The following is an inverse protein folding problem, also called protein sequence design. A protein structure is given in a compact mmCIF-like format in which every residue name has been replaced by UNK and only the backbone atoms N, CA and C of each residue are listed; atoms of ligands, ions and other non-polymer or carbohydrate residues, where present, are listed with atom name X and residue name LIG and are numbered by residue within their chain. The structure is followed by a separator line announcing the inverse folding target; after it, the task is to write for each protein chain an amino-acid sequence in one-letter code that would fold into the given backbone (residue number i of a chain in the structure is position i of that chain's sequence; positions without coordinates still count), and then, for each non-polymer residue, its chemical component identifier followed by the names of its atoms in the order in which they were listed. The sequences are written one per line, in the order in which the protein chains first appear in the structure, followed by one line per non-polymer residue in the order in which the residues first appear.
data_IF_134745435738
#
_entry.id   IF_134745435738
#
_cell.length_a   1.000
_cell.length_b   1.000
_cell.length_c   1.000
_cell.angle_alpha   90.00
_cell.angle_beta   90.00
_cell.angle_gamma   90.00
#
_symmetry.space_group_name_H-M   'P 1'
#
loop_
_entity.id
_entity.type
_entity.pdbx_description
1 polymer ?
#
# COMPACT_ATOMS: atom_id res chain seq x y z
N UNK A 1 12.76 -26.54 -5.25
CA UNK A 1 12.50 -24.82 -4.16
C UNK A 1 11.14 -24.55 -4.37
N UNK A 2 10.13 -24.62 -3.54
CA UNK A 2 9.20 -23.82 -3.04
C UNK A 2 9.16 -22.71 -2.56
N UNK A 3 9.27 -21.60 -3.81
CA UNK A 3 9.51 -20.14 -3.45
C UNK A 3 7.84 -20.50 -2.75
N UNK A 4 8.20 -19.91 -1.14
CA UNK A 4 6.67 -19.09 -0.72
C UNK A 4 5.89 -18.37 -0.95
N UNK A 5 5.32 -18.25 -2.03
CA UNK A 5 4.70 -17.32 -2.40
C UNK A 5 3.53 -17.20 -1.12
N UNK A 6 3.56 -16.12 -0.14
CA UNK A 6 2.87 -16.26 0.82
C UNK A 6 2.46 -14.41 0.69
N UNK A 7 1.12 -13.81 1.08
CA UNK A 7 0.78 -13.36 2.07
C UNK A 7 1.31 -12.38 3.32
N UNK A 8 2.41 -11.67 3.19
CA UNK A 8 2.92 -11.46 4.53
C UNK A 8 2.25 -10.38 4.96
N UNK A 9 2.12 -10.39 6.15
CA UNK A 9 1.47 -9.20 6.68
C UNK A 9 1.91 -9.10 8.29
N UNK A 10 1.98 -8.10 8.79
CA UNK A 10 3.04 -7.34 9.75
C UNK A 10 1.96 -5.77 10.05
N UNK A 11 2.02 -6.09 11.33
CA UNK A 11 0.82 -5.27 12.25
C UNK A 11 1.96 -4.60 12.99
N UNK A 12 2.17 -2.93 12.67
CA UNK A 12 3.47 -2.20 13.24
C UNK A 12 2.34 -0.92 13.97
N UNK A 13 2.56 -1.18 15.62
CA UNK A 13 1.38 -0.59 16.32
C UNK A 13 2.59 0.87 16.77
N UNK A 14 2.37 2.18 16.44
CA UNK A 14 2.63 3.51 16.38
C UNK A 14 1.53 4.05 17.54
N UNK A 15 2.02 4.43 18.52
CA UNK A 15 1.71 5.06 20.08
C UNK A 15 0.57 6.26 19.53
N UNK A 16 0.50 6.81 18.39
CA UNK A 16 0.69 8.37 17.61
C UNK A 16 -0.83 8.14 16.90
N UNK A 17 -1.82 8.86 16.89
CA UNK A 17 -3.09 8.82 16.10
C UNK A 17 -2.73 9.66 15.34
N UNK A 18 -2.25 9.35 13.72
CA UNK A 18 -2.05 10.25 12.81
C UNK A 18 -3.05 10.86 12.52
N UNK A 19 -4.38 11.33 12.80
CA UNK A 19 -5.48 11.72 12.55
C UNK A 19 -5.01 13.07 13.21
N UNK A 20 -4.86 13.04 14.47
CA UNK A 20 -5.07 14.17 15.48
C UNK A 20 -3.52 15.27 15.60
N UNK A 21 -2.67 14.62 14.51
CA UNK A 21 -1.63 15.44 14.50
C UNK A 21 -1.43 16.64 13.95
N UNK A 22 -1.58 17.69 14.67
CA UNK A 22 -1.78 18.98 13.90
C UNK A 22 -0.41 19.60 13.52
N UNK A 23 0.54 18.92 14.67
CA UNK A 23 2.29 19.18 13.95
C UNK A 23 3.11 18.53 13.08
N UNK A 24 2.98 19.32 11.60
CA UNK A 24 3.78 18.07 10.41
C UNK A 24 5.30 17.55 11.07
N UNK A 25 5.69 18.01 11.84
CA UNK A 25 7.22 17.90 12.59
C UNK A 25 7.09 16.38 12.91
N UNK A 26 6.03 16.63 13.75
CA UNK A 26 6.21 14.97 14.42
C UNK A 26 5.36 14.17 13.82
N UNK A 27 4.69 14.18 12.72
CA UNK A 27 3.74 13.40 11.89
C UNK A 27 4.95 12.52 10.98
N UNK A 28 6.07 13.79 10.32
CA UNK A 28 7.38 13.10 9.40
C UNK A 28 7.79 12.33 10.44
N UNK A 29 8.16 12.85 11.90
CA UNK A 29 9.12 11.63 12.68
C UNK A 29 8.61 10.24 12.84
N UNK A 30 6.72 10.54 13.15
CA UNK A 30 6.20 9.65 12.80
C UNK A 30 6.36 8.67 11.77
N UNK A 31 6.17 9.08 10.18
CA UNK A 31 6.42 8.07 9.20
C UNK A 31 8.27 7.93 9.29
N UNK A 32 8.76 8.44 9.61
CA UNK A 32 10.28 8.18 9.85
C UNK A 32 10.39 7.00 10.87
N UNK A 33 9.80 6.89 11.39
CA UNK A 33 9.54 5.54 12.28
C UNK A 33 9.00 4.45 12.40
N UNK A 34 8.12 4.49 11.45
CA UNK A 34 6.84 3.41 10.37
C UNK A 34 8.10 3.14 9.95
N UNK A 35 8.87 3.73 8.80
CA UNK A 35 9.93 3.43 7.68
C UNK A 35 11.21 2.22 8.47
N UNK A 36 11.38 2.66 9.60
CA UNK A 36 12.48 1.90 10.80
C UNK A 36 12.08 0.65 10.99
N UNK A 37 10.55 0.88 11.03
CA UNK A 37 10.02 -0.59 11.83
C UNK A 37 9.69 -1.86 10.59
N UNK A 38 9.54 -1.00 9.26
CA UNK A 38 9.21 -1.64 7.78
C UNK A 38 10.25 -2.26 7.91
N UNK A 39 11.69 -1.89 8.05
CA UNK A 39 13.19 -2.29 7.85
C UNK A 39 13.28 -3.33 8.65
N UNK A 40 13.31 -3.73 9.89
CA UNK A 40 13.19 -4.54 10.87
C UNK A 40 12.68 -5.49 11.19
N UNK A 41 11.24 -5.20 10.56
CA UNK A 41 10.30 -6.33 10.93
C UNK A 41 10.12 -6.70 9.65
N UNK A 42 9.74 -6.34 8.22
CA UNK A 42 9.53 -6.97 7.08
C UNK A 42 11.06 -7.34 6.27
N UNK A 43 12.11 -7.59 6.71
CA UNK A 43 13.53 -7.74 6.28
C UNK A 43 13.69 -7.75 4.69
N UNK A 44 13.25 -8.51 3.81
CA UNK A 44 13.44 -8.36 2.65
C UNK A 44 12.72 -7.18 1.59
N UNK A 45 11.28 -6.61 2.58
CA UNK A 45 11.00 -5.58 2.19
C UNK A 45 11.48 -4.19 1.34
N UNK A 46 12.85 -3.71 2.61
CA UNK A 46 13.53 -3.09 2.36
C UNK A 46 15.01 -3.04 2.16
N UNK A 47 14.96 -4.34 2.02
CA UNK A 47 16.57 -4.36 1.63
C UNK A 47 16.69 -4.98 0.34
N UNK A 48 17.52 -4.29 -0.34
CA UNK A 48 18.01 -4.91 -1.65
C UNK A 48 17.31 -4.99 -2.73
N UNK A 49 16.37 -3.62 -2.77
CA UNK A 49 15.61 -3.22 -3.53
C UNK A 49 15.63 -2.33 -4.42
N UNK A 50 17.18 -1.62 -5.26
CA UNK A 50 18.00 -1.08 -5.73
C UNK A 50 17.49 -1.78 -7.45
N UNK A 51 17.17 -1.21 -8.57
CA UNK A 51 16.43 -1.94 -9.62
C UNK A 51 15.34 -2.02 -9.41
N UNK A 52 14.62 -2.73 -8.67
CA UNK A 52 13.39 -3.34 -8.51
C UNK A 52 11.90 -2.20 -8.47
N UNK A 53 11.49 -3.02 -9.16
CA UNK A 53 10.00 -1.96 -9.31
C UNK A 53 8.81 -2.55 -7.98
N UNK A 54 8.46 -1.60 -7.41
CA UNK A 54 7.67 -1.26 -6.11
C UNK A 54 6.06 -0.46 -6.21
N UNK A 55 5.52 -1.76 -5.83
CA UNK A 55 4.43 -0.53 -5.84
C UNK A 55 3.56 0.02 -4.75
N UNK A 56 3.54 1.24 -4.14
CA UNK A 56 2.90 1.07 -2.36
C UNK A 56 1.75 2.08 -2.51
N UNK A 57 0.97 1.04 -2.01
CA UNK A 57 -0.95 1.01 -1.79
C UNK A 57 -1.02 1.63 -0.78
N UNK A 58 -1.44 3.19 -0.87
CA UNK A 58 -2.33 3.81 0.83
C UNK A 58 -3.61 3.37 0.51
N UNK A 59 -4.47 3.81 1.48
CA UNK A 59 -5.72 3.01 1.79
C UNK A 59 -6.62 4.58 1.84
N UNK A 60 -7.95 4.98 0.84
CA UNK A 60 -8.34 6.08 0.86
C UNK A 60 -7.86 7.58 1.16
N UNK A 61 -8.00 8.04 2.36
CA UNK A 61 -7.53 9.60 2.66
C UNK A 61 -5.74 9.55 3.57
N UNK A 62 -5.68 7.75 3.95
CA UNK A 62 -4.61 7.23 4.38
C UNK A 62 -3.11 7.38 3.34
N UNK A 63 -3.03 8.14 2.39
CA UNK A 63 -2.22 8.58 1.15
C UNK A 63 -0.49 9.04 2.05
N UNK A 64 -0.58 9.56 2.95
CA UNK A 64 1.03 10.30 3.35
C UNK A 64 1.87 9.26 3.47
N UNK A 65 1.67 8.27 4.81
CA UNK A 65 2.62 7.48 4.61
C UNK A 65 2.91 7.09 4.10
N UNK A 66 2.09 6.73 2.89
CA UNK A 66 2.21 5.87 1.66
C UNK A 66 3.40 5.98 0.85
N UNK A 67 3.24 7.58 0.01
CA UNK A 67 4.29 8.27 -0.23
C UNK A 67 5.66 8.62 0.26
N UNK A 68 5.53 8.90 1.25
CA UNK A 68 6.96 8.92 2.53
C UNK A 68 7.61 7.81 2.02
N UNK A 69 6.60 6.45 2.08
CA UNK A 69 7.65 4.95 2.43
C UNK A 69 8.10 5.31 0.89
N UNK A 70 7.20 5.05 0.12
CA UNK A 70 7.55 5.20 -1.06
C UNK A 70 8.65 5.83 -2.29
N UNK A 71 8.87 7.63 -1.45
CA UNK A 71 10.15 8.19 -1.43
C UNK A 71 11.63 7.57 -0.47
N UNK A 72 11.42 7.12 0.45
CA UNK A 72 12.25 6.48 1.06
C UNK A 72 12.96 5.52 0.31
N UNK A 73 12.15 4.77 -0.79
CA UNK A 73 12.58 3.12 -1.29
C UNK A 73 12.78 3.77 -2.57
N UNK A 74 12.81 5.04 -3.08
CA UNK A 74 13.47 5.46 -4.33
C UNK A 74 14.52 6.31 -4.14
N UNK A 75 14.81 6.60 -3.10
CA UNK A 75 16.15 7.08 -2.74
C UNK A 75 16.93 5.44 -2.25
N UNK A 76 17.00 4.40 -2.05
CA UNK A 76 17.22 3.00 -2.25
C UNK A 76 17.66 2.65 -3.58
N UNK A 77 16.98 3.36 -4.33
CA UNK A 77 17.37 2.95 -5.78
C UNK A 77 16.02 1.98 -6.67
N UNK A 78 14.75 1.88 -5.67
CA UNK A 78 13.47 1.69 -6.94
C UNK A 78 12.77 2.21 -7.57
N UNK A 79 12.72 1.71 -8.49
CA UNK A 79 11.25 2.25 -9.02
C UNK A 79 9.74 1.97 -8.29
N UNK A 80 9.07 3.48 -7.86
CA UNK A 80 8.67 3.20 -7.09
C UNK A 80 6.94 4.08 -7.54
N UNK A 81 5.95 3.39 -7.83
CA UNK A 81 4.19 3.79 -8.47
C UNK A 81 3.87 3.68 -6.97
N UNK A 82 3.50 4.71 -6.78
CA UNK A 82 2.32 4.93 -5.36
C UNK A 82 0.38 4.78 -5.91
N UNK A 83 0.21 4.11 -5.48
CA UNK A 83 -1.62 3.82 -5.83
C UNK A 83 -2.27 4.43 -4.70
N UNK A 84 -3.54 4.57 -4.64
CA UNK A 84 -4.59 4.74 -3.69
C UNK A 84 -6.13 3.77 -4.10
N UNK A 85 -6.71 3.17 -3.06
CA UNK A 85 -8.04 3.08 -3.34
C UNK A 85 -8.81 4.27 -3.02
N UNK A 86 -10.30 4.25 -3.20
CA UNK A 86 -11.09 5.27 -3.35
C UNK A 86 -12.34 5.22 -3.61
N UNK A 87 -13.26 6.16 -3.24
CA UNK A 87 -14.20 6.05 -3.02
C UNK A 87 -15.38 6.29 -4.43
N UNK A 88 -14.52 6.47 -4.94
CA UNK A 88 -14.77 7.43 -6.38
C UNK A 88 -14.96 6.78 -7.36
N UNK A 89 -15.82 6.40 -8.31
CA UNK A 89 -15.79 5.23 -9.49
C UNK A 89 -15.14 6.04 -10.58
N UNK A 90 -14.16 5.93 -10.81
CA UNK A 90 -13.99 6.66 -12.41
C UNK A 90 -13.91 5.95 -13.54
N UNK A 91 -14.56 6.24 -14.76
CA UNK A 91 -15.02 5.15 -16.26
C UNK A 91 -13.17 4.66 -16.46
N UNK A 92 -12.99 3.82 -17.13
CA UNK A 92 -12.26 3.04 -17.39
C UNK A 92 -11.99 2.96 -19.39
N UNK A 93 -11.16 3.30 -20.03
CA UNK A 93 -11.27 2.41 -21.43
C UNK A 93 -10.15 1.87 -21.78
N UNK A 94 -9.86 1.21 -23.29
CA UNK A 94 -9.07 0.18 -23.43
C UNK A 94 -8.25 1.39 -24.38
N UNK A 95 -9.14 2.51 -24.86
CA UNK A 95 -8.30 3.53 -25.62
C UNK A 95 -6.92 3.49 -25.06
N UNK A 96 -5.78 4.11 -25.65
CA UNK A 96 -4.61 4.15 -25.34
C UNK A 96 -4.51 5.67 -24.85
N UNK A 97 -4.98 6.41 -25.51
CA UNK A 97 -5.38 8.01 -24.68
C UNK A 97 -5.51 8.21 -23.36
N UNK A 98 -6.58 7.19 -22.90
CA UNK A 98 -7.35 7.04 -22.10
C UNK A 98 -6.44 7.22 -20.63
N UNK A 99 -6.71 7.57 -19.78
CA UNK A 99 -5.57 7.77 -18.45
C UNK A 99 -5.74 6.46 -17.44
N UNK A 100 -7.27 6.10 -17.65
CA UNK A 100 -7.83 4.69 -16.73
C UNK A 100 -7.76 3.72 -17.58
N UNK A 101 -7.15 2.22 -17.88
CA UNK A 101 -7.33 1.26 -18.31
C UNK A 101 -7.99 0.06 -17.49
N UNK A 102 -7.94 0.18 -16.38
CA UNK A 102 -8.12 -1.42 -15.71
C UNK A 102 -9.26 -0.79 -14.11
N UNK A 103 -9.95 -1.23 -13.53
CA UNK A 103 -10.86 -0.81 -12.45
C UNK A 103 -11.21 -2.04 -11.62
N UNK A 104 -10.60 -2.27 -10.36
CA UNK A 104 -11.30 -3.37 -9.21
C UNK A 104 -11.84 -2.78 -7.98
N UNK A 105 -13.33 -3.13 -8.13
CA UNK A 105 -14.43 -2.88 -7.20
C UNK A 105 -13.71 -3.84 -5.57
N UNK A 106 -13.87 -3.11 -4.64
CA UNK A 106 -13.19 -3.53 -3.36
C UNK A 106 -14.44 -2.97 -2.70
N UNK A 107 -13.97 -4.01 -1.42
CA UNK A 107 -14.81 -3.59 0.07
C UNK A 107 -13.63 -2.35 0.82
N UNK A 108 -14.15 -1.42 1.11
CA UNK A 108 -13.34 -0.72 2.10
C UNK A 108 -12.75 -1.30 3.05
N UNK A 109 -11.55 -0.96 3.64
CA UNK A 109 -10.50 -1.15 4.62
C UNK A 109 -11.43 -0.86 6.06
N UNK A 110 -12.04 0.56 5.86
CA UNK A 110 -12.53 0.74 7.33
C UNK A 110 -14.38 0.41 7.42
N UNK A 111 -14.94 0.24 6.45
CA UNK A 111 -16.22 -0.31 6.43
C UNK A 111 -16.38 -0.99 5.25
N UNK A 112 -16.82 -2.36 5.88
CA UNK A 112 -17.06 -3.62 4.48
C UNK A 112 -18.71 -3.39 3.97
N UNK A 113 -19.57 -2.48 3.95
CA UNK A 113 -20.38 -2.03 3.28
C UNK A 113 -20.45 -0.68 2.49
N UNK A 114 -18.95 0.03 2.54
CA UNK A 114 -19.03 0.83 1.18
C UNK A 114 -17.89 -0.11 0.45
N UNK A 115 -18.09 0.36 -0.81
CA UNK A 115 -17.32 -0.17 -1.73
C UNK A 115 -16.16 0.94 -2.35
N UNK A 116 -14.96 0.70 -2.67
CA UNK A 116 -13.89 1.16 -2.91
C UNK A 116 -13.81 1.14 -4.50
N UNK A 117 -12.45 1.53 -4.68
CA UNK A 117 -11.73 1.16 -6.41
C UNK A 117 -10.52 1.54 -6.30
N UNK A 118 -9.62 0.56 -6.92
CA UNK A 118 -8.28 0.61 -7.40
C UNK A 118 -8.30 0.83 -8.81
N UNK A 119 -7.16 1.50 -9.66
CA UNK A 119 -6.93 1.56 -10.77
C UNK A 119 -5.41 1.16 -11.28
N UNK A 120 -5.46 0.85 -12.28
CA UNK A 120 -4.12 0.42 -13.00
C UNK A 120 -3.36 -0.40 -12.03
N UNK A 121 -3.60 -1.11 -11.73
CA UNK A 121 -1.83 -2.09 -10.81
C UNK A 121 -0.98 -2.44 -11.27
N UNK A 122 -0.96 -2.96 -12.57
CA UNK A 122 -0.28 -3.69 -13.26
C UNK A 122 0.78 -4.85 -12.58
N UNK A 123 2.06 -5.17 -13.04
CA UNK A 123 3.23 -6.07 -12.11
C UNK A 123 4.51 -5.43 -11.62
N UNK A 124 4.55 -5.34 -10.57
CA UNK A 124 5.77 -5.10 -9.84
C UNK A 124 6.20 -6.35 -9.32
N UNK A 125 7.93 -6.04 -8.78
CA UNK A 125 8.79 -7.16 -8.20
C UNK A 125 7.97 -7.07 -6.58
N UNK A 126 7.58 -6.06 -6.15
CA UNK A 126 6.91 -6.43 -4.52
C UNK A 126 6.01 -5.12 -4.72
N UNK A 127 4.88 -5.74 -3.48
CA UNK A 127 3.94 -4.66 -3.61
C UNK A 127 3.76 -4.58 -1.96
N UNK A 128 3.53 -3.06 -1.45
CA UNK A 128 3.43 -2.52 -0.14
C UNK A 128 2.21 -2.05 0.49
N UNK A 129 1.44 -2.58 1.30
CA UNK A 129 0.06 -1.77 1.35
C UNK A 129 0.01 -1.33 2.47
N UNK A 130 0.19 0.08 2.71
CA UNK A 130 -0.04 0.54 4.00
C UNK A 130 -1.15 1.19 4.59
N UNK A 131 -1.74 0.96 5.68
CA UNK A 131 -2.96 1.67 6.23
C UNK A 131 -2.96 2.10 7.47
N UNK A 132 -4.15 2.75 7.59
CA UNK A 132 -4.28 2.45 9.23
C UNK A 132 -5.96 2.33 9.47
N UNK A 133 -6.48 1.22 8.63
CA UNK A 133 -7.65 0.70 9.02
C UNK A 133 -7.37 -0.58 9.66
N UNK A 134 -8.58 -0.67 10.59
CA UNK A 134 -8.83 -1.73 11.56
C UNK A 134 -8.59 -2.64 10.75
N UNK A 135 -8.27 -4.29 11.02
CA UNK A 135 -8.43 -5.67 10.84
C UNK A 135 -9.54 -6.07 10.71
N UNK A 136 -10.04 -5.33 9.21
CA UNK A 136 -11.50 -6.67 8.87
C UNK A 136 -10.91 -7.28 7.67
N UNK A 137 -10.97 -8.93 8.19
CA UNK A 137 -10.66 -9.68 7.55
C UNK A 137 -11.06 -9.58 5.90
N UNK A 138 -12.77 -9.66 5.90
CA UNK A 138 -13.03 -9.94 4.14
C UNK A 138 -12.74 -8.41 3.27
N UNK A 139 -12.70 -7.22 3.90
CA UNK A 139 -12.41 -6.07 3.12
C UNK A 139 -10.45 -6.57 2.77
N UNK A 140 -9.82 -6.69 3.37
CA UNK A 140 -8.99 -6.46 3.59
C UNK A 140 -8.52 -8.16 2.14
N UNK A 141 -9.29 -8.79 2.07
CA UNK A 141 -8.75 -10.05 0.97
C UNK A 141 -9.44 -9.52 -0.64
N UNK A 142 -10.94 -8.96 -0.61
CA UNK A 142 -11.03 -7.67 -1.22
C UNK A 142 -9.46 -7.31 -2.19
N UNK A 143 -8.89 -6.38 -1.67
CA UNK A 143 -7.66 -5.77 -2.04
C UNK A 143 -6.71 -6.14 -2.39
N UNK A 144 -6.05 -7.35 -1.27
CA UNK A 144 -5.54 -8.64 -1.78
C UNK A 144 -5.79 -9.23 -3.04
N UNK A 145 -6.63 -10.00 -3.31
CA UNK A 145 -6.97 -10.36 -3.97
C UNK A 145 -7.05 -9.99 -6.12
N UNK A 146 -7.78 -8.75 -5.71
CA UNK A 146 -7.18 -7.72 -6.65
C UNK A 146 -5.71 -7.62 -7.36
N UNK A 147 -4.77 -7.26 -6.23
CA UNK A 147 -3.22 -7.27 -6.53
C UNK A 147 -2.64 -8.49 -7.03
N UNK A 148 -2.93 -9.67 -6.49
CA UNK A 148 -2.77 -11.09 -6.03
C UNK A 148 -2.89 -11.27 -7.58
N UNK A 149 -3.59 -10.54 -8.15
CA UNK A 149 -3.90 -11.45 -10.11
C UNK A 149 -2.53 -11.21 -10.88
N UNK A 150 -1.74 -10.28 -10.07
CA UNK A 150 -0.80 -9.31 -10.96
C UNK A 150 0.87 -9.52 -10.43
N UNK A 151 0.55 -9.97 -9.33
CA UNK A 151 1.66 -9.98 -8.07
C UNK A 151 1.80 -10.78 -7.09
N UNK A 152 2.89 -11.26 -6.47
CA UNK A 152 3.04 -12.22 -6.17
C UNK A 152 3.73 -12.11 -4.36
N UNK A 153 4.78 -11.09 -4.68
CA UNK A 153 5.20 -10.51 -3.36
C UNK A 153 4.32 -9.23 -2.88
N UNK A 154 3.35 -9.49 -1.54
CA UNK A 154 2.69 -8.50 -1.07
C UNK A 154 2.97 -8.56 0.37
N UNK A 155 3.24 -7.49 0.89
CA UNK A 155 3.12 -7.41 1.96
C UNK A 155 2.11 -5.89 2.84
N UNK A 156 1.33 -6.10 3.87
CA UNK A 156 0.61 -5.00 4.64
C UNK A 156 0.78 -5.08 5.49
N UNK A 157 1.65 -3.60 5.96
CA UNK A 157 1.79 -3.05 7.08
C UNK A 157 0.61 -2.16 7.39
N UNK A 158 0.56 -2.02 8.62
CA UNK A 158 -0.75 -1.71 9.38
C UNK A 158 -0.45 -0.39 10.85
N UNK A 159 -0.96 0.66 10.60
CA UNK A 159 -0.15 1.77 11.19
C UNK A 159 -1.47 1.62 12.09
N UNK A 160 -1.54 1.46 13.22
CA UNK A 160 -2.45 1.47 14.59
C UNK A 160 -1.93 1.74 15.56
#
# INVERSE_FOLDING_TARGET
DAVHTGTFQHDIRLNLDARRLIDSGKYEEACENLWREIREKTGNMADNISGKRILVIGTEEFMFPALYIGRKMEKEGAEVRCHSTTRSPIAVSLEKEYPLHSRYELKSLYDPDRRTFIYDIGKYDKVLIVTDSPEIKESQETLINAVRMQNKDITVVRWC
#
